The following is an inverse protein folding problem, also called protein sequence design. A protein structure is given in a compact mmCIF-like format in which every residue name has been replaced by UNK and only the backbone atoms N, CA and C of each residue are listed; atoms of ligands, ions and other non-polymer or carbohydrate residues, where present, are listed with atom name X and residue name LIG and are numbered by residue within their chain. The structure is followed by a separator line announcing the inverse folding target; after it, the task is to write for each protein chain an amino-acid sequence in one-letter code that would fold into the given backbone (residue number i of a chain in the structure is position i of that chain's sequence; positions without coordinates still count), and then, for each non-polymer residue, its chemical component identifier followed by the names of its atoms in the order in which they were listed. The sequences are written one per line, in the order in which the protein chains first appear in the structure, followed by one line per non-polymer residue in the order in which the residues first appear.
data_IF_728652722009
#
_entry.id   IF_728652722009
#
_cell.length_a   1.000
_cell.length_b   1.000
_cell.length_c   1.000
_cell.angle_alpha   90.00
_cell.angle_beta   90.00
_cell.angle_gamma   90.00
#
_symmetry.space_group_name_H-M   'P 1'
#
loop_
_entity.id
_entity.type
_entity.pdbx_description
1 polymer ?
#
# COMPACT_ATOMS: atom_id res chain seq x y z
N UNK A 1 -8.09 15.54 -7.16
CA UNK A 1 -7.59 14.51 -6.59
C UNK A 1 -8.19 13.25 -7.66
N UNK A 2 -7.58 12.19 -7.76
CA UNK A 2 -8.12 10.88 -8.59
C UNK A 2 -7.54 9.70 -8.08
N UNK A 3 -8.61 9.41 -8.47
CA UNK A 3 -8.30 7.36 -7.73
C UNK A 3 -8.01 6.29 -8.79
N UNK A 4 -7.13 5.65 -9.12
CA UNK A 4 -6.67 4.49 -9.59
C UNK A 4 -7.15 3.20 -9.05
N UNK A 5 -7.21 2.36 -10.15
CA UNK A 5 -7.01 0.85 -9.75
C UNK A 5 -5.48 0.02 -9.73
N UNK A 6 -4.69 1.26 -10.15
CA UNK A 6 -3.15 0.38 -10.57
C UNK A 6 -2.28 1.65 -10.57
N UNK A 7 -1.05 1.67 -10.18
CA UNK A 7 -0.16 2.62 -10.44
C UNK A 7 1.61 2.01 -10.68
N UNK A 8 1.85 2.02 -11.57
CA UNK A 8 3.56 2.18 -11.63
C UNK A 8 4.56 3.12 -11.12
N UNK A 9 5.01 2.68 -10.08
CA UNK A 9 5.95 3.64 -9.51
C UNK A 9 7.68 3.09 -9.65
N UNK A 10 8.33 3.77 -8.54
CA UNK A 10 9.57 3.39 -9.49
C UNK A 10 10.17 2.05 -8.82
N UNK A 11 9.57 1.21 -7.58
CA UNK A 11 9.82 -0.19 -6.92
C UNK A 11 8.69 -0.94 -7.80
N UNK A 12 7.52 -0.80 -7.16
CA UNK A 12 6.11 -2.01 -7.80
C UNK A 12 5.66 -1.12 -8.64
N UNK A 13 4.66 -2.39 -9.05
CA UNK A 13 3.33 -1.92 -9.94
C UNK A 13 2.53 -2.22 -8.80
N UNK A 14 1.76 -1.06 -7.86
CA UNK A 14 0.74 -1.31 -7.14
C UNK A 14 -0.36 -1.21 -7.38
N UNK A 15 -1.64 -1.95 -7.06
CA UNK A 15 -2.44 -2.44 -7.79
C UNK A 15 -3.86 -2.47 -5.80
N UNK A 16 -4.89 -2.07 -6.46
CA UNK A 16 -6.34 -2.67 -5.04
C UNK A 16 -6.00 -3.75 -5.20
N UNK A 17 -5.66 -4.72 -3.87
CA UNK A 17 -6.17 -5.90 -3.69
C UNK A 17 -4.59 -6.40 -3.40
N UNK A 18 -3.36 -5.94 -3.86
CA UNK A 18 -2.02 -6.16 -3.42
C UNK A 18 -1.83 -6.32 -2.50
N UNK A 19 -1.00 -7.34 -1.77
CA UNK A 19 -0.74 -7.64 -0.43
C UNK A 19 1.04 -7.57 -0.49
N UNK A 20 1.14 -6.61 0.87
CA UNK A 20 2.72 -6.45 0.78
C UNK A 20 3.48 -7.11 2.18
N UNK A 21 4.55 -8.02 2.59
CA UNK A 21 4.75 -8.05 3.70
C UNK A 21 6.55 -7.54 3.75
N UNK A 22 6.66 -7.46 4.86
CA UNK A 22 8.10 -6.72 5.67
C UNK A 22 8.35 -7.58 6.89
N UNK A 23 9.72 -8.01 6.58
CA UNK A 23 10.19 -8.60 7.74
C UNK A 23 9.94 -8.47 9.13
N UNK A 24 9.53 -7.31 9.71
CA UNK A 24 9.57 -6.83 11.29
C UNK A 24 8.18 -6.99 11.87
N UNK A 25 7.18 -7.01 10.89
CA UNK A 25 5.91 -6.61 11.30
C UNK A 25 4.94 -7.99 11.04
N UNK A 26 4.29 -8.37 12.02
CA UNK A 26 3.81 -9.97 11.73
C UNK A 26 2.25 -9.84 11.54
N UNK A 27 2.35 -8.71 10.26
CA UNK A 27 0.69 -8.57 9.49
C UNK A 27 1.46 -7.97 8.16
N UNK A 28 0.83 -8.17 6.99
CA UNK A 28 0.51 -7.53 5.80
C UNK A 28 -0.59 -7.01 5.62
N UNK A 29 0.38 -5.84 4.76
CA UNK A 29 -0.86 -4.62 4.10
C UNK A 29 -1.51 -4.96 2.82
N UNK A 30 -2.67 -4.92 3.19
CA UNK A 30 -3.33 -5.16 1.69
C UNK A 30 -3.92 -3.97 1.32
N UNK A 31 -3.87 -3.48 -0.09
CA UNK A 31 -3.89 -2.58 -0.50
C UNK A 31 -5.64 -2.36 -0.89
N UNK A 32 -6.23 -1.37 -0.57
CA UNK A 32 -7.49 -0.80 -0.26
C UNK A 32 -8.02 0.19 -1.62
N UNK A 33 -7.10 1.10 -1.51
CA UNK A 33 -7.49 2.25 -2.28
C UNK A 33 -6.54 3.06 -2.74
N UNK A 34 -6.15 3.62 -4.28
CA UNK A 34 -4.64 4.63 -4.44
C UNK A 34 -5.17 5.59 -5.01
N UNK A 35 -4.69 7.02 -3.81
CA UNK A 35 -5.15 8.54 -4.79
C UNK A 35 -3.97 8.99 -4.88
N UNK A 36 -4.03 9.60 -6.66
CA UNK A 36 -3.06 10.61 -6.62
C UNK A 36 -3.50 11.99 -6.70
N UNK A 37 -2.47 12.89 -6.14
CA UNK A 37 -3.10 14.30 -5.70
C UNK A 37 -2.68 14.91 -7.30
N UNK A 38 -4.04 16.01 -7.72
CA UNK A 38 -3.57 16.24 -9.08
C UNK A 38 -2.43 17.03 -8.81
N UNK A 39 -1.54 18.22 -8.40
CA UNK A 39 -0.48 18.74 -8.44
C UNK A 39 0.92 17.69 -8.47
N UNK A 40 0.75 16.78 -7.81
CA UNK A 40 1.74 16.05 -8.12
C UNK A 40 1.98 15.09 -9.65
N UNK A 41 2.60 15.16 -10.31
CA UNK A 41 2.94 14.26 -11.41
C UNK A 41 3.76 12.77 -11.08
N UNK A 42 4.03 13.04 -9.83
CA UNK A 42 4.84 11.44 -9.15
C UNK A 42 4.05 10.73 -8.95
N UNK A 43 4.35 9.72 -9.35
CA UNK A 43 3.31 8.50 -8.89
C UNK A 43 4.01 8.11 -7.43
N UNK A 44 5.48 8.38 -6.83
CA UNK A 44 5.94 7.25 -5.74
C UNK A 44 5.20 8.68 -4.31
N UNK A 45 4.71 9.70 -5.16
CA UNK A 45 4.26 10.05 -4.01
C UNK A 45 2.87 10.48 -3.82
N UNK A 46 1.88 8.82 -4.81
CA UNK A 46 0.71 8.83 -4.21
C UNK A 46 0.18 7.95 -3.18
N UNK A 47 -0.99 8.49 -2.38
CA UNK A 47 -1.52 7.73 -1.53
C UNK A 47 -1.92 6.50 -1.55
N UNK A 48 -1.50 5.31 -0.90
CA UNK A 48 -1.59 4.46 -1.14
C UNK A 48 -2.38 3.66 0.38
N UNK A 49 -3.63 3.74 0.24
CA UNK A 49 -4.50 3.28 1.26
C UNK A 49 -4.53 1.50 1.43
N UNK A 50 -4.06 0.81 2.44
CA UNK A 50 -3.84 -0.16 3.23
C UNK A 50 -4.78 -0.55 4.41
N UNK A 51 -5.14 -1.92 4.57
CA UNK A 51 -5.21 -2.99 5.38
C UNK A 51 -4.79 -3.43 5.79
N UNK A 52 -4.53 -3.32 7.31
CA UNK A 52 -3.41 -4.45 7.80
C UNK A 52 -4.36 -6.11 8.36
N UNK A 53 -3.51 -7.15 7.48
CA UNK A 53 -4.18 -8.56 7.61
C UNK A 53 -3.51 -9.50 8.34
N UNK A 54 -3.71 -10.09 8.80
CA UNK A 54 -3.36 -11.73 9.07
C UNK A 54 -2.03 -12.53 8.09
N UNK A 55 -1.16 -12.53 8.34
CA UNK A 55 0.20 -12.97 7.37
C UNK A 55 -0.38 -14.37 6.79
N UNK A 56 -1.10 -15.32 7.50
CA UNK A 56 -1.61 -16.34 7.29
C UNK A 56 -2.91 -16.27 6.43
N UNK A 57 -3.71 -15.48 6.44
CA UNK A 57 -4.86 -15.29 5.90
C UNK A 57 -5.43 -13.82 5.69
N UNK A 58 -5.11 -13.69 4.54
CA UNK A 58 -4.90 -12.24 3.96
C UNK A 58 -6.51 -11.42 4.03
N UNK A 59 -7.65 -12.54 4.06
CA UNK A 59 -8.65 -12.34 4.17
C UNK A 59 -9.47 -11.37 5.56
N UNK A 60 -8.68 -12.26 6.65
CA UNK A 60 -8.92 -11.76 8.23
C UNK A 60 -8.10 -10.11 8.10
N UNK A 61 -9.08 -9.09 8.55
CA UNK A 61 -8.33 -7.46 9.40
C UNK A 61 -7.82 -8.02 10.55
N UNK A 62 -6.43 -7.75 10.64
CA UNK A 62 -6.10 -7.51 12.14
C UNK A 62 -6.20 -5.96 12.70
N UNK A 63 -5.63 -6.01 14.24
CA UNK A 63 -5.60 -4.45 14.45
C UNK A 63 -4.27 -4.04 14.50
N UNK A 64 -3.84 -2.32 14.09
CA UNK A 64 -2.46 -2.45 13.82
C UNK A 64 -2.30 -0.82 14.13
N UNK A 65 -1.16 -0.36 14.91
CA UNK A 65 -0.95 1.26 14.70
C UNK A 65 -0.81 1.94 13.90
N UNK A 66 -0.71 0.91 13.11
CA UNK A 66 0.05 1.70 11.73
C UNK A 66 -1.05 2.47 11.44
N UNK A 67 -0.78 3.72 10.26
CA UNK A 67 -1.69 4.56 9.49
C UNK A 67 -2.61 3.45 8.21
N UNK A 68 -3.61 3.99 8.17
CA UNK A 68 -4.51 3.82 6.80
C UNK A 68 -3.94 3.61 5.53
N UNK A 69 -2.67 4.57 5.57
CA UNK A 69 -2.46 4.70 4.66
C UNK A 69 -0.85 5.13 4.19
N UNK A 70 -0.31 4.85 3.26
CA UNK A 70 1.23 5.43 3.16
C UNK A 70 1.47 6.39 2.04
N UNK A 71 2.71 7.07 1.68
CA UNK A 71 3.05 7.31 -0.11
C UNK A 71 3.76 6.11 -0.40
N UNK A 72 3.33 6.12 -1.68
CA UNK A 72 3.87 4.63 -2.32
C UNK A 72 5.33 4.74 -2.40
N UNK A 73 6.46 5.78 -2.14
CA UNK A 73 7.70 5.14 -1.91
C UNK A 73 7.84 4.63 -0.65
N UNK A 74 7.31 5.02 0.19
CA UNK A 74 7.35 4.45 1.88
C UNK A 74 6.86 2.85 1.14
N UNK A 75 6.24 2.18 0.68
CA UNK A 75 5.66 0.88 0.38
C UNK A 75 7.26 0.25 -0.09
N UNK A 76 7.75 0.92 -1.46
CA UNK A 76 8.71 0.58 -2.41
C UNK A 76 10.07 0.40 -0.95
N UNK A 77 10.26 1.16 -0.32
CA UNK A 77 11.26 0.87 0.28
C UNK A 77 11.40 -0.10 1.76
N UNK A 78 9.83 -0.18 2.13
CA UNK A 78 10.16 -0.92 3.71
C UNK A 78 9.37 -2.36 3.45
N UNK A 79 8.45 -2.19 1.93
CA UNK A 79 7.77 -3.61 2.15
C UNK A 79 7.93 -3.82 0.65
N UNK A 80 7.66 -5.62 0.25
CA UNK A 80 7.76 -6.01 -0.75
C UNK A 80 6.39 -7.56 -0.76
N UNK A 81 6.64 -7.28 -2.70
CA UNK A 81 5.27 -7.94 -2.42
C UNK A 81 5.68 -9.59 -2.69
#
# INVERSE_FOLDING_TARGET
MKYVEELETSGWHIAVGDVFSNSIMEYHLKVTQIEIEDEENDPDNAKVYCLPVDSNNHNKSVESTDDDWHRAWYINEYWYK
#
